data_IF_714463414133
#
_entry.id   IF_714463414133
#
_cell.length_a   1.000
_cell.length_b   1.000
_cell.length_c   1.000
_cell.angle_alpha   90.00
_cell.angle_beta   90.00
_cell.angle_gamma   90.00
#
_symmetry.space_group_name_H-M   'P 1'
#
loop_
_entity.id
_entity.type
_entity.pdbx_description
1 polymer ?
#
# COMPACT_ATOMS: atom_id res chain seq x y z
N UNK A 1 -9.10 55.06 33.73
CA UNK A 1 -8.81 54.45 32.66
C UNK A 1 -6.73 53.79 32.96
N UNK A 2 -6.64 53.17 32.89
CA UNK A 2 -5.42 52.06 32.97
C UNK A 2 -4.81 52.01 31.81
N UNK A 3 -3.85 52.83 30.96
CA UNK A 3 -3.57 53.18 29.65
C UNK A 3 -2.25 51.85 29.95
N UNK A 4 -2.65 50.60 29.38
CA UNK A 4 -1.32 49.80 29.17
C UNK A 4 -0.41 50.53 28.43
N UNK A 5 0.90 50.49 28.97
CA UNK A 5 2.27 50.90 28.45
C UNK A 5 2.48 50.44 26.83
N UNK A 6 2.81 51.55 25.96
CA UNK A 6 2.65 50.80 24.20
C UNK A 6 3.56 50.28 24.29
N UNK A 7 4.85 49.81 25.15
CA UNK A 7 6.18 48.87 24.74
C UNK A 7 5.52 46.96 24.96
N UNK A 8 4.12 47.43 25.58
CA UNK A 8 3.61 46.10 26.01
C UNK A 8 2.80 45.97 24.92
N UNK A 9 1.93 46.67 24.24
CA UNK A 9 1.41 46.30 23.01
C UNK A 9 2.14 45.26 22.12
N UNK A 10 3.47 46.55 21.55
CA UNK A 10 4.26 45.97 20.72
C UNK A 10 5.09 44.90 21.02
N UNK A 11 5.70 44.45 22.52
CA UNK A 11 6.13 43.19 22.75
C UNK A 11 5.01 41.64 22.62
N UNK A 12 3.96 42.08 22.80
CA UNK A 12 2.43 40.99 22.94
C UNK A 12 2.66 40.60 21.26
N UNK A 13 3.09 41.77 20.00
CA UNK A 13 2.46 41.97 18.99
C UNK A 13 3.40 41.36 18.24
N UNK A 14 4.87 41.24 18.69
CA UNK A 14 6.24 40.85 18.14
C UNK A 14 6.11 39.00 18.57
N UNK A 15 5.86 38.81 19.89
CA UNK A 15 5.68 37.56 20.35
C UNK A 15 4.54 36.65 19.44
N UNK A 16 3.78 37.19 18.88
CA UNK A 16 2.17 36.55 18.30
C UNK A 16 3.03 36.66 16.66
N UNK A 17 3.36 37.52 15.89
CA UNK A 17 4.32 37.13 15.56
C UNK A 17 5.61 35.99 15.08
N UNK A 18 6.52 35.83 16.14
CA UNK A 18 7.20 34.97 16.52
C UNK A 18 6.45 33.42 16.28
N UNK A 19 5.75 33.06 17.21
CA UNK A 19 4.76 32.26 17.42
C UNK A 19 4.18 31.59 15.85
N UNK A 20 3.38 32.69 15.33
CA UNK A 20 3.01 32.49 14.04
C UNK A 20 4.12 31.32 12.87
N UNK A 21 5.08 33.04 12.65
CA UNK A 21 6.43 32.19 12.23
C UNK A 21 6.74 30.77 12.44
N UNK A 22 6.78 30.66 13.55
CA UNK A 22 7.66 29.27 13.85
C UNK A 22 5.86 28.05 13.83
N UNK A 23 5.14 28.10 13.85
CA UNK A 23 3.93 27.49 13.54
C UNK A 23 4.07 27.04 12.01
N UNK A 24 3.68 27.91 11.36
CA UNK A 24 4.05 28.20 9.86
C UNK A 24 5.45 26.98 9.48
N UNK A 25 6.87 27.40 10.24
CA UNK A 25 7.81 26.81 9.86
C UNK A 25 7.90 25.58 10.12
N UNK A 26 6.93 24.94 11.38
CA UNK A 26 6.87 23.38 11.93
C UNK A 26 5.80 22.75 10.79
N UNK A 27 4.40 23.51 10.34
CA UNK A 27 3.30 23.07 9.27
C UNK A 27 4.21 22.77 8.15
N UNK A 28 5.14 23.87 7.78
CA UNK A 28 5.58 23.80 6.18
C UNK A 28 7.01 22.87 6.16
N UNK A 29 7.78 22.55 7.16
CA UNK A 29 8.45 21.43 7.51
C UNK A 29 7.89 19.99 7.44
N UNK A 30 6.10 19.85 8.42
CA UNK A 30 5.80 18.13 8.29
C UNK A 30 5.02 18.25 7.21
N UNK A 31 5.01 19.53 6.30
CA UNK A 31 4.03 19.29 4.97
C UNK A 31 4.79 18.86 3.70
N UNK A 32 6.13 18.70 3.95
CA UNK A 32 7.50 18.55 2.69
C UNK A 32 7.60 16.89 3.27
N UNK A 33 7.48 16.46 4.37
CA UNK A 33 7.44 14.88 4.56
C UNK A 33 6.64 14.36 5.64
N UNK A 34 5.31 14.21 4.74
CA UNK A 34 4.43 13.22 5.21
C UNK A 34 5.08 12.25 6.03
N UNK A 35 5.71 11.61 7.24
CA UNK A 35 6.33 10.83 7.55
C UNK A 35 5.23 9.05 7.62
N UNK A 36 5.70 8.35 6.56
CA UNK A 36 5.02 6.65 6.76
C UNK A 36 5.52 6.00 7.76
N UNK A 37 4.87 4.84 8.19
CA UNK A 37 5.25 4.22 8.91
C UNK A 37 5.92 3.21 8.06
N UNK A 38 6.50 1.90 8.32
CA UNK A 38 6.75 1.04 7.13
C UNK A 38 5.89 -0.66 7.92
N UNK A 39 5.05 0.12 9.39
CA UNK A 39 4.58 -1.09 9.52
C UNK A 39 3.34 -1.30 9.12
N UNK A 40 2.87 -0.27 8.44
CA UNK A 40 1.93 -0.39 7.61
C UNK A 40 1.50 -0.29 6.69
N UNK A 41 2.63 -0.08 5.84
CA UNK A 41 2.62 -0.13 4.11
C UNK A 41 3.25 -0.42 3.84
N UNK A 42 3.19 -1.48 2.69
CA UNK A 42 4.27 -2.82 2.36
C UNK A 42 5.28 -2.14 1.40
N UNK A 43 5.93 -1.15 1.44
CA UNK A 43 7.00 -0.27 1.13
C UNK A 43 8.07 -1.23 0.22
N UNK A 44 8.39 -1.98 1.17
CA UNK A 44 9.88 -3.33 0.99
C UNK A 44 8.63 -3.82 -0.12
N UNK A 45 7.76 -4.30 -0.06
CA UNK A 45 7.20 -5.32 -1.16
C UNK A 45 6.96 -4.72 -2.18
N UNK A 46 6.80 -3.38 -2.14
CA UNK A 46 6.66 -2.89 -3.62
C UNK A 46 7.90 -2.69 -4.41
N UNK A 47 8.82 -2.15 -3.51
CA UNK A 47 10.29 -1.99 -3.88
C UNK A 47 10.49 -3.53 -5.04
N UNK A 48 10.80 -4.32 -4.09
CA UNK A 48 10.94 -5.70 -4.34
C UNK A 48 10.17 -6.13 -5.91
N UNK A 49 8.63 -5.91 -5.61
CA UNK A 49 7.92 -5.93 -7.31
C UNK A 49 8.83 -5.16 -8.40
N UNK A 50 9.13 -3.60 -7.66
CA UNK A 50 9.20 -2.74 -8.87
C UNK A 50 11.02 -3.56 -9.61
N UNK A 51 11.68 -3.52 -8.67
CA UNK A 51 12.91 -4.00 -8.89
C UNK A 51 13.22 -5.56 -9.68
N UNK A 52 11.89 -6.28 -9.16
CA UNK A 52 12.08 -7.60 -10.52
C UNK A 52 11.19 -7.62 -11.71
N UNK A 53 10.97 -6.25 -11.80
CA UNK A 53 10.23 -5.11 -12.91
C UNK A 53 8.73 -6.79 -13.18
N UNK A 54 7.92 -7.26 -12.16
CA UNK A 54 7.09 -8.26 -12.44
C UNK A 54 6.04 -7.13 -13.14
N UNK A 55 5.12 -7.95 -14.08
CA UNK A 55 4.08 -7.25 -14.82
C UNK A 55 2.78 -8.48 -15.01
N UNK A 56 1.54 -7.98 -14.80
CA UNK A 56 0.37 -8.47 -14.88
C UNK A 56 -0.58 -8.39 -13.88
N UNK A 57 -1.64 -9.14 -13.81
CA UNK A 57 -2.28 -8.32 -12.43
C UNK A 57 -2.16 -9.39 -10.95
N UNK A 58 -2.54 -8.21 -10.22
CA UNK A 58 -2.46 -8.04 -8.75
C UNK A 58 -3.51 -8.08 -7.83
N UNK A 59 -3.51 -9.01 -7.18
CA UNK A 59 -5.05 -9.41 -5.72
C UNK A 59 -3.90 -8.18 -4.60
N UNK A 60 -4.64 -7.00 -4.82
CA UNK A 60 -4.11 -6.80 -3.50
C UNK A 60 -4.77 -6.00 -2.37
N UNK A 61 -4.74 -6.04 -0.89
CA UNK A 61 -5.85 -5.44 0.12
C UNK A 61 -6.11 -4.10 0.06
N UNK A 62 -7.78 -3.91 0.08
CA UNK A 62 -8.45 -2.70 -0.29
C UNK A 62 -7.54 -1.57 0.41
N UNK A 63 -7.28 -1.65 1.06
CA UNK A 63 -6.45 -0.63 2.06
C UNK A 63 -5.31 0.17 1.09
N UNK A 64 -4.46 -0.70 0.23
CA UNK A 64 -3.34 -0.60 -0.01
C UNK A 64 -3.76 -0.76 -1.73
N UNK A 65 -4.50 -0.97 -2.37
CA UNK A 65 -5.06 -0.50 -3.99
C UNK A 65 -4.48 0.46 -4.17
N UNK A 66 -4.98 1.77 -3.45
CA UNK A 66 -5.01 3.02 -4.25
C UNK A 66 -3.15 3.04 -4.21
N UNK A 67 -2.43 2.65 -3.18
CA UNK A 67 -0.91 2.31 -3.47
C UNK A 67 -0.57 2.05 -4.30
N UNK A 68 -0.69 0.61 -4.91
CA UNK A 68 -0.44 0.12 -5.62
C UNK A 68 -0.64 0.37 -7.36
N UNK A 69 -1.92 1.74 -7.14
CA UNK A 69 -2.23 2.38 -8.54
C UNK A 69 -1.46 3.22 -8.64
N UNK A 70 -0.78 3.86 -7.72
CA UNK A 70 -0.03 4.87 -7.47
C UNK A 70 1.48 4.54 -7.85
N UNK A 71 2.25 3.08 -7.43
CA UNK A 71 3.18 2.71 -7.56
C UNK A 71 3.28 2.32 -8.85
N UNK A 72 2.47 1.76 -9.63
CA UNK A 72 2.38 0.66 -10.46
C UNK A 72 1.56 1.32 -11.85
N UNK A 73 0.70 2.00 -12.08
CA UNK A 73 -0.27 2.71 -12.53
C UNK A 73 0.59 3.36 -13.65
N UNK A 74 1.75 4.39 -13.54
CA UNK A 74 1.57 4.86 -14.26
C UNK A 74 3.50 4.48 -14.97
N UNK A 75 3.36 3.97 -16.12
CA UNK A 75 4.73 3.82 -16.87
C UNK A 75 5.43 4.81 -17.67
N UNK A 76 6.46 5.61 -16.44
CA UNK A 76 6.77 7.05 -17.11
C UNK A 76 7.90 6.71 -18.01
N UNK A 77 8.53 5.51 -18.21
CA UNK A 77 9.59 5.31 -19.06
C UNK A 77 8.96 4.95 -20.79
N UNK A 78 7.85 5.19 -20.96
CA UNK A 78 7.21 4.65 -22.49
C UNK A 78 7.13 5.74 -23.36
N UNK A 79 7.03 7.18 -22.35
CA UNK A 79 6.61 8.39 -23.48
C UNK A 79 5.54 8.26 -23.89
N UNK A 80 4.75 7.69 -23.92
CA UNK A 80 3.23 7.73 -24.54
C UNK A 80 2.34 7.67 -23.60
N UNK A 81 1.24 8.72 -23.72
CA UNK A 81 -0.11 8.47 -22.98
C UNK A 81 -0.46 7.32 -22.70
N UNK A 82 -0.22 6.12 -23.35
CA UNK A 82 -0.56 4.98 -23.93
C UNK A 82 -0.14 3.66 -23.26
N UNK A 83 1.11 4.23 -22.45
CA UNK A 83 1.30 3.21 -21.38
C UNK A 83 0.99 2.19 -20.72
N UNK A 84 0.49 1.07 -21.10
CA UNK A 84 0.31 -0.21 -20.04
C UNK A 84 0.40 -0.22 -18.96
N UNK A 85 -0.36 -0.12 -17.44
CA UNK A 85 0.23 -0.33 -16.15
C UNK A 85 1.25 -1.48 -16.02
N UNK A 86 2.23 -1.31 -15.15
CA UNK A 86 3.26 -2.32 -14.97
C UNK A 86 2.05 -3.51 -14.31
N UNK A 87 1.55 -3.06 -13.54
CA UNK A 87 0.40 -4.24 -12.70
C UNK A 87 -1.11 -3.41 -12.99
N UNK A 88 -1.80 -4.65 -12.87
CA UNK A 88 -3.13 -4.21 -13.06
C UNK A 88 -4.67 -4.39 -11.64
N UNK A 89 -4.56 -3.40 -10.97
CA UNK A 89 -4.57 -4.18 -9.50
C UNK A 89 -6.37 -4.47 -9.90
N UNK A 90 -6.69 -5.20 -9.15
CA UNK A 90 -8.27 -6.17 -9.24
C UNK A 90 -9.35 -5.09 -8.78
N UNK A 91 -9.18 -4.27 -7.79
CA UNK A 91 -10.40 -3.87 -7.08
C UNK A 91 -9.93 -2.45 -6.44
N UNK A 92 -10.26 -1.48 -6.30
CA UNK A 92 -9.74 -0.46 -5.52
C UNK A 92 -11.05 0.68 -4.70
N UNK A 93 -10.19 2.01 -3.99
CA UNK A 93 -11.75 2.32 -3.27
C UNK A 93 -12.53 3.23 -4.29
N UNK A 94 -13.03 3.16 -5.55
CA UNK A 94 -13.51 3.95 -6.43
C UNK A 94 -15.22 2.48 -6.20
N UNK A 95 -15.21 1.97 -5.04
CA UNK A 95 -15.75 0.44 -5.30
C UNK A 95 -17.56 0.54 -5.57
N UNK A 96 -18.30 1.98 -5.29
CA UNK A 96 -19.09 1.78 -5.65
C UNK A 96 -19.50 2.86 -6.34
N UNK A 97 -19.01 3.49 -7.39
CA UNK A 97 -18.80 4.04 -8.41
C UNK A 97 -18.61 2.95 -9.63
N UNK A 98 -17.50 2.10 -9.83
CA UNK A 98 -17.04 1.33 -10.83
C UNK A 98 -17.16 0.17 -11.05
N UNK A 99 -17.50 -0.48 -9.85
CA UNK A 99 -17.55 -1.96 -9.86
C UNK A 99 -18.71 -2.42 -9.54
N UNK A 100 -19.34 -3.60 -9.59
CA UNK A 100 -20.90 -4.41 -9.58
C UNK A 100 -20.28 -4.98 -8.39
N UNK A 101 -21.38 -5.27 -7.44
CA UNK A 101 -21.91 -5.45 -6.21
C UNK A 101 -20.52 -6.88 -5.93
N UNK A 102 -21.03 -7.71 -7.15
CA UNK A 102 -19.95 -9.12 -7.03
C UNK A 102 -18.71 -9.09 -6.86
N UNK A 103 -18.09 -8.21 -8.04
CA UNK A 103 -16.65 -7.47 -7.16
C UNK A 103 -16.14 -7.79 -6.17
N UNK A 104 -16.97 -6.40 -5.79
CA UNK A 104 -16.63 -5.92 -3.98
C UNK A 104 -17.28 -7.04 -3.23
N UNK A 105 -17.60 -7.61 -3.62
CA UNK A 105 -18.08 -8.72 -2.42
C UNK A 105 -16.45 -10.46 -2.87
N UNK A 106 -16.11 -10.18 -3.81
CA UNK A 106 -15.16 -11.28 -3.92
C UNK A 106 -13.73 -10.85 -3.22
N UNK A 107 -13.42 -9.30 -3.18
CA UNK A 107 -12.75 -8.94 -2.59
C UNK A 107 -12.56 -8.80 -0.92
N UNK A 108 -13.77 -8.77 -0.79
CA UNK A 108 -14.08 -8.90 0.82
C UNK A 108 -14.20 -10.31 1.16
N UNK A 109 -14.78 -11.18 0.84
CA UNK A 109 -14.37 -12.15 0.92
C UNK A 109 -13.27 -13.03 1.37
N UNK A 110 -12.73 -12.60 0.40
CA UNK A 110 -11.00 -13.01 0.50
C UNK A 110 -10.15 -12.44 1.77
N UNK A 111 -10.52 -10.98 2.47
CA UNK A 111 -10.21 -10.51 3.51
C UNK A 111 -10.91 -10.60 4.72
N UNK A 112 -12.41 -11.41 4.76
CA UNK A 112 -12.54 -11.20 5.96
C UNK A 112 -13.37 -12.53 6.24
N UNK A 113 -13.78 -12.92 7.62
CA UNK A 113 -14.25 -14.25 8.41
C UNK A 113 -15.16 -14.40 7.73
N UNK A 114 -15.76 -15.35 7.72
CA UNK A 114 -16.74 -16.41 7.38
C UNK A 114 -17.99 -15.59 7.77
N UNK A 115 -18.08 -14.77 8.78
CA UNK A 115 -19.49 -14.17 9.07
C UNK A 115 -19.74 -13.13 8.00
N UNK A 116 -21.24 -12.84 7.21
CA UNK A 116 -21.92 -12.05 6.59
C UNK A 116 -22.66 -11.16 7.38
N UNK A 117 -22.76 -11.66 8.45
CA UNK A 117 -23.90 -10.57 9.34
C UNK A 117 -23.74 -9.22 9.00
N UNK A 118 -23.04 -8.18 8.78
CA UNK A 118 -22.71 -6.84 8.62
C UNK A 118 -22.22 -6.55 7.17
N UNK A 119 -22.22 -7.66 6.55
CA UNK A 119 -22.36 -6.97 5.20
C UNK A 119 -23.37 -6.81 4.38
N UNK A 120 -23.45 -5.97 3.47
CA UNK A 120 -24.19 -5.54 2.14
C UNK A 120 -23.71 -6.33 1.22
N UNK A 121 -24.37 -7.40 0.65
CA UNK A 121 -23.92 -8.16 -0.30
C UNK A 121 -24.83 -8.33 -1.28
N UNK A 122 -24.87 -8.45 -2.66
CA UNK A 122 -25.56 -9.13 -3.86
C UNK A 122 -26.06 -10.68 -3.18
N UNK A 123 -27.01 -10.92 -3.99
CA UNK A 123 -28.13 -11.93 -3.75
C UNK A 123 -26.41 -13.36 -4.68
N UNK A 124 -26.69 -12.90 -5.74
CA UNK A 124 -25.25 -13.75 -6.74
C UNK A 124 -24.08 -13.90 -5.99
N UNK A 125 -23.88 -12.97 -4.77
CA UNK A 125 -22.58 -13.41 -4.35
C UNK A 125 -22.67 -14.65 -2.88
N UNK A 126 -24.12 -15.38 -3.07
CA UNK A 126 -24.50 -16.39 -2.04
C UNK A 126 -23.61 -17.32 -2.40
N UNK A 127 -23.37 -18.10 -1.41
CA UNK A 127 -22.61 -19.58 -1.52
C UNK A 127 -21.58 -19.68 -2.65
N UNK A 128 -20.29 -18.79 -2.87
CA UNK A 128 -19.36 -18.24 -3.99
C UNK A 128 -18.14 -18.60 -2.55
N UNK A 129 -17.47 -19.09 -3.26
CA UNK A 129 -16.14 -19.54 -2.76
C UNK A 129 -15.54 -18.15 -2.31
N UNK A 130 -14.88 -18.16 -1.13
CA UNK A 130 -14.36 -17.27 -0.51
C UNK A 130 -12.83 -16.30 -0.94
N UNK A 131 -12.42 -17.22 -1.91
CA UNK A 131 -10.91 -17.58 -2.13
C UNK A 131 -11.42 -16.85 -3.56
N UNK A 132 -12.56 -17.06 -4.17
CA UNK A 132 -12.68 -16.81 -5.71
C UNK A 132 -11.88 -15.76 -6.22
N UNK A 133 -11.79 -14.25 -5.79
CA UNK A 133 -10.61 -13.30 -5.86
C UNK A 133 -9.58 -13.98 -6.48
N UNK A 134 -9.00 -14.93 -6.11
CA UNK A 134 -7.62 -15.30 -6.66
C UNK A 134 -7.59 -16.21 -8.22
N UNK A 135 -9.02 -16.59 -8.66
CA UNK A 135 -8.96 -17.19 -9.77
C UNK A 135 -9.81 -16.20 -11.08
N UNK A 136 -10.66 -15.07 -10.75
CA UNK A 136 -11.30 -14.64 -11.34
C UNK A 136 -10.29 -13.56 -11.99
N UNK A 137 -10.40 -13.00 -13.17
CA UNK A 137 -9.78 -12.27 -13.81
C UNK A 137 -7.83 -12.37 -13.66
N UNK A 138 -8.22 -14.11 -13.41
CA UNK A 138 -6.56 -15.11 -13.57
C UNK A 138 -5.62 -13.99 -13.29
N UNK A 139 -5.71 -13.47 -12.20
CA UNK A 139 -4.28 -12.76 -11.25
C UNK A 139 -3.04 -13.30 -11.12
N UNK A 140 -1.65 -13.08 -11.71
CA UNK A 140 -0.59 -13.69 -11.42
C UNK A 140 0.14 -13.16 -10.14
N UNK A 141 -0.18 -12.46 -9.66
CA UNK A 141 0.44 -12.10 -8.11
C UNK A 141 -1.09 -11.89 -7.19
N UNK A 142 -0.68 -12.38 -5.90
CA UNK A 142 -1.62 -11.73 -4.83
C UNK A 142 -0.34 -11.22 -3.97
N UNK A 143 -0.62 -9.94 -3.55
CA UNK A 143 -0.07 -9.00 -1.83
C UNK A 143 -0.81 -9.30 -0.92
N UNK A 144 -0.72 -10.16 -0.01
CA UNK A 144 -1.02 -10.15 1.26
C UNK A 144 -0.49 -9.81 2.81
N UNK A 145 -1.68 -9.00 3.28
CA UNK A 145 -1.60 -8.42 4.53
C UNK A 145 -1.27 -9.50 5.47
N UNK A 146 0.20 -9.92 6.05
CA UNK A 146 0.38 -10.19 7.09
C UNK A 146 -0.52 -10.47 8.34
N UNK A 147 -0.84 -8.91 8.84
CA UNK A 147 -1.75 -8.53 9.81
C UNK A 147 -3.48 -9.27 9.56
N UNK A 148 -3.36 -9.93 8.52
CA UNK A 148 -5.19 -10.34 8.11
C UNK A 148 -5.13 -11.70 8.22
N UNK A 149 -4.69 -12.87 8.99
CA UNK A 149 -5.20 -14.28 8.74
C UNK A 149 -5.52 -14.90 8.27
N UNK A 150 -7.03 -14.23 7.61
CA UNK A 150 -8.39 -15.17 7.28
C UNK A 150 -7.47 -15.11 5.26
N UNK A 151 -7.04 -14.10 4.94
CA UNK A 151 -6.62 -14.00 3.85
C UNK A 151 -4.96 -14.56 3.52
N UNK A 152 -4.57 -14.79 5.01
CA UNK A 152 -3.07 -15.70 4.54
C UNK A 152 -3.34 -16.99 4.64
N UNK A 153 -4.49 -17.58 5.59
CA UNK A 153 -4.96 -19.08 5.29
C UNK A 153 -5.00 -19.74 4.14
N UNK A 154 -5.75 -18.32 3.38
CA UNK A 154 -6.85 -18.82 2.09
C UNK A 154 -5.29 -19.22 1.40
N UNK A 155 -4.81 -17.86 0.85
CA UNK A 155 -3.97 -17.89 0.06
C UNK A 155 -2.76 -19.32 -0.11
N UNK A 156 -2.81 -19.39 1.47
CA UNK A 156 -1.83 -20.69 1.76
C UNK A 156 -2.52 -22.06 1.70
N UNK A 157 -3.79 -22.20 1.27
CA UNK A 157 -4.29 -23.07 1.00
C UNK A 157 -4.80 -23.91 -0.82
N UNK A 158 -3.59 -22.99 -1.29
CA UNK A 158 -3.60 -22.97 -2.64
C UNK A 158 -2.10 -23.72 -3.39
N UNK A 159 -2.43 -24.76 -3.61
CA UNK A 159 -1.38 -25.52 -4.32
C UNK A 159 -0.78 -24.92 -5.66
N UNK A 160 -1.01 -24.08 -6.19
CA UNK A 160 -1.01 -23.41 -7.42
C UNK A 160 -0.53 -21.58 -7.38
N UNK A 161 -0.49 -21.37 -5.71
CA UNK A 161 0.68 -20.24 -5.32
C UNK A 161 2.09 -20.54 -5.09
N UNK A 162 2.85 -20.07 -5.08
CA UNK A 162 4.22 -20.07 -4.69
C UNK A 162 4.82 -18.78 -3.91
N UNK A 163 5.41 -18.23 -2.65
CA UNK A 163 5.47 -17.74 -2.08
C UNK A 163 6.76 -17.01 -2.56
N UNK A 164 6.65 -15.36 -2.91
CA UNK A 164 8.22 -15.16 -3.44
C UNK A 164 8.74 -13.58 -2.94
N UNK A 165 8.22 -13.56 -1.80
CA UNK A 165 8.81 -12.73 -0.76
C UNK A 165 7.75 -12.46 0.52
N UNK A 166 8.47 -12.26 1.75
CA UNK A 166 8.06 -12.06 2.89
C UNK A 166 8.84 -10.88 3.84
N UNK A 167 8.05 -9.96 4.53
CA UNK A 167 8.29 -8.89 5.46
C UNK A 167 7.54 -8.92 6.10
N UNK A 168 8.10 -8.11 7.40
CA UNK A 168 6.86 -7.61 8.45
C UNK A 168 5.83 -7.42 8.86
N UNK A 169 5.40 -6.68 7.25
CA UNK A 169 4.02 -6.86 6.94
C UNK A 169 2.97 -7.02 5.80
N UNK A 170 4.17 -8.06 4.87
CA UNK A 170 3.46 -8.36 3.43
C UNK A 170 4.18 -9.69 3.29
N UNK A 171 3.20 -10.64 2.08
CA UNK A 171 3.76 -11.36 1.73
C UNK A 171 3.11 -11.56 -0.10
N UNK A 172 4.32 -11.47 -0.90
CA UNK A 172 4.12 -11.51 -2.16
C UNK A 172 3.61 -12.49 -2.50
N UNK A 173 2.85 -13.27 -3.25
CA UNK A 173 2.70 -15.22 -3.96
C UNK A 173 2.40 -14.77 -4.74
N UNK A 174 2.82 -15.65 -6.30
CA UNK A 174 2.60 -15.59 -7.63
C UNK A 174 2.07 -16.73 -7.88
N UNK A 175 1.32 -17.04 -9.33
CA UNK A 175 0.94 -18.34 -9.80
C UNK A 175 1.66 -18.52 -11.58
N UNK A 176 1.56 -19.80 -12.04
CA UNK A 176 2.21 -19.69 -13.64
C UNK A 176 3.12 -19.38 -13.62
N UNK A 177 3.92 -19.04 -14.85
CA UNK A 177 4.50 -18.16 -15.35
C UNK A 177 5.36 -17.32 -14.25
N UNK A 178 4.93 -16.76 -13.49
CA UNK A 178 5.17 -15.78 -12.75
C UNK A 178 5.75 -16.47 -11.46
N UNK A 179 5.48 -17.69 -11.57
CA UNK A 179 6.32 -18.18 -10.11
C UNK A 179 7.11 -19.09 -10.59
N UNK A 180 7.74 -19.42 -11.47
CA UNK A 180 8.19 -20.49 -12.39
C UNK A 180 10.19 -19.62 -12.07
N UNK A 181 10.56 -18.14 -11.38
CA UNK A 181 11.42 -18.01 -10.70
C UNK A 181 11.97 -18.52 -9.66
N UNK A 182 12.52 -17.98 -9.21
CA UNK A 182 13.41 -18.76 -8.06
C UNK A 182 12.41 -18.35 -7.11
N UNK A 183 12.34 -19.04 -5.99
CA UNK A 183 11.52 -18.79 -4.26
C UNK A 183 11.97 -18.13 -3.90
N UNK A 184 12.65 -16.70 -3.81
CA UNK A 184 13.55 -16.38 -3.28
C UNK A 184 12.66 -15.68 -2.51
N UNK A 185 12.64 -16.28 -1.22
CA UNK A 185 12.16 -15.54 -0.04
C UNK A 185 12.79 -14.20 0.43
N UNK A 186 12.34 -13.33 -0.13
CA UNK A 186 13.88 -12.07 0.26
C UNK A 186 12.89 -11.73 1.62
N UNK A 187 13.66 -11.45 2.80
CA UNK A 187 12.95 -11.25 3.53
C UNK A 187 13.61 -9.69 4.12
N UNK A 188 12.42 -8.88 3.91
CA UNK A 188 12.79 -7.36 4.53
C UNK A 188 12.95 -7.31 5.87
N UNK A 189 14.35 -6.61 6.20
CA UNK A 189 14.36 -6.34 7.46
C UNK A 189 14.10 -4.38 7.34
N UNK A 190 13.01 -4.38 7.98
CA UNK A 190 13.08 -2.44 8.39
C UNK A 190 12.50 -2.72 10.10
N UNK A 191 12.86 -1.57 11.01
CA UNK A 191 12.62 -1.72 11.75
C UNK A 191 11.22 -1.12 12.20
N UNK A 192 10.54 -1.26 13.18
CA UNK A 192 9.50 -0.26 13.22
C UNK A 192 9.13 1.04 13.40
N UNK A 193 10.59 1.91 13.74
CA UNK A 193 10.49 3.19 13.77
C UNK A 193 11.10 3.62 11.93
N UNK A 194 11.36 3.13 11.11
CA UNK A 194 11.60 3.55 9.86
C UNK A 194 10.61 4.69 9.62
N UNK A 195 10.67 5.81 9.11
CA UNK A 195 9.77 6.55 8.64
C UNK A 195 10.28 7.13 7.22
N UNK A 196 9.85 7.08 6.38
CA UNK A 196 9.91 6.80 5.01
C UNK A 196 8.80 8.50 4.53
N UNK A 197 9.48 9.12 3.63
CA UNK A 197 8.71 10.44 2.92
C UNK A 197 7.43 10.00 2.22
N UNK A 198 6.41 10.33 2.33
CA UNK A 198 4.82 10.30 1.19
C UNK A 198 5.52 11.24 -0.08
N UNK A 199 4.94 10.45 -1.00
CA UNK A 199 4.66 8.68 -1.37
C UNK A 199 5.89 8.21 -1.12
N UNK A 200 5.50 7.20 -0.52
CA UNK A 200 7.07 5.98 -0.09
C UNK A 200 7.05 5.38 -1.67
N UNK A 201 7.50 5.67 -2.80
CA UNK A 201 6.94 5.01 -3.67
C UNK A 201 8.32 4.27 -4.40
N UNK A 202 8.12 3.23 -5.10
CA UNK A 202 9.60 2.67 -5.65
C UNK A 202 10.14 3.40 -6.61
N UNK A 203 11.82 3.49 -5.88
CA UNK A 203 12.73 4.29 -6.50
C UNK A 203 13.51 3.53 -7.69
N UNK A 204 13.76 4.09 -8.47
CA UNK A 204 14.86 3.73 -9.69
C UNK A 204 16.38 4.16 -9.54
N UNK A 205 17.12 2.86 -8.71
CA UNK A 205 18.63 3.13 -8.58
C UNK A 205 19.25 2.15 -7.41
N UNK A 206 20.59 2.04 -7.78
CA UNK A 206 20.82 1.20 -6.73
C UNK A 206 20.92 2.14 -5.30
N UNK A 207 20.39 2.36 -4.50
CA UNK A 207 19.80 2.53 -2.98
C UNK A 207 20.37 1.79 -1.92
N UNK A 208 21.48 1.05 -2.09
CA UNK A 208 21.59 -0.01 -1.22
C UNK A 208 22.15 0.99 0.17
N UNK A 209 21.92 2.13 0.71
CA UNK A 209 21.28 2.54 1.76
C UNK A 209 20.99 2.92 2.81
N UNK A 210 20.01 1.34 2.41
CA UNK A 210 18.94 1.01 3.27
C UNK A 210 19.13 -0.35 3.43
N UNK A 211 19.85 -1.04 3.39
CA UNK A 211 20.24 -2.90 3.62
C UNK A 211 21.54 -2.48 4.84
N UNK A 212 21.10 -2.20 6.17
CA UNK A 212 21.40 -1.79 7.18
C UNK A 212 22.19 -2.95 7.08
N UNK A 213 23.77 -3.15 6.77
CA UNK A 213 24.68 -3.81 7.18
C UNK A 213 25.42 -2.97 8.38
N UNK A 214 25.09 -3.24 9.54
CA UNK A 214 26.13 -3.46 10.75
C UNK A 214 26.00 -4.68 11.42
N UNK A 215 27.99 -4.50 10.59
CA UNK A 215 28.43 -5.81 11.63
C UNK A 215 28.31 -5.45 13.10
#
# INVERSE_FOLDING_TARGET
PDESPVWFQYGFVAILVAVNVWIVGLVANNMREIPVRHAWYPVAAFQHIHDRGYRGRIVVPFRWAQYAIMAFGADESSGVRAARPRLTVSFDGRFRTCYPQEVVDMCFDFETADDDANRHRSAASAGAARDRILDVGRPNFALIDRANPTAMRRIRARDDWRLLYEDATAELWARGEAAAGEAIVARGEFTETDRVAWPALPRSGPDVRQIGHRE
#
